data_IF_382898224607
#
_entry.id   IF_382898224607
#
_cell.length_a   1.000
_cell.length_b   1.000
_cell.length_c   1.000
_cell.angle_alpha   90.00
_cell.angle_beta   90.00
_cell.angle_gamma   90.00
#
_symmetry.space_group_name_H-M   'P 1'
#
loop_
_entity.id
_entity.type
_entity.pdbx_description
1 polymer ?
#
# COMPACT_ATOMS: atom_id res chain seq x y z
N UNK A 1 -27.26 3.75 -4.37
CA UNK A 1 -27.31 2.66 -5.57
C UNK A 1 -26.54 3.02 -6.85
N UNK A 2 -26.91 4.84 -7.17
CA UNK A 2 -26.56 5.11 -8.39
C UNK A 2 -25.56 5.97 -8.48
N UNK A 3 -24.81 5.96 -7.38
CA UNK A 3 -23.61 6.74 -7.90
C UNK A 3 -22.48 5.88 -7.86
N UNK A 4 -21.45 6.41 -9.05
CA UNK A 4 -20.26 5.89 -9.27
C UNK A 4 -19.44 6.51 -8.02
N UNK A 5 -18.17 5.38 -8.06
CA UNK A 5 -17.14 6.32 -6.87
C UNK A 5 -16.50 6.80 -7.92
N UNK A 6 -15.60 8.18 -7.77
CA UNK A 6 -14.73 8.31 -8.82
C UNK A 6 -13.16 7.75 -8.47
N UNK A 7 -12.40 7.58 -9.52
CA UNK A 7 -11.36 6.77 -9.79
C UNK A 7 -11.70 4.95 -9.29
N UNK A 8 -12.89 4.73 -8.90
CA UNK A 8 -12.78 3.57 -8.80
C UNK A 8 -13.57 2.17 -10.21
N UNK A 9 -13.21 1.24 -10.53
CA UNK A 9 -13.89 0.68 -11.20
C UNK A 9 -15.24 -0.02 -11.66
N UNK A 10 -15.84 0.99 -10.35
CA UNK A 10 -17.66 0.98 -10.49
C UNK A 10 -17.85 1.34 -11.92
N UNK A 11 -17.77 2.18 -13.02
CA UNK A 11 -18.43 3.05 -13.77
C UNK A 11 -17.62 1.98 -15.06
N UNK A 12 -16.87 1.55 -15.32
CA UNK A 12 -15.85 0.70 -16.53
C UNK A 12 -16.51 -0.30 -16.35
N UNK A 13 -16.47 -1.34 -15.27
CA UNK A 13 -16.62 -2.26 -14.70
C UNK A 13 -18.43 -2.21 -15.14
N UNK A 14 -19.25 -1.62 -14.85
CA UNK A 14 -20.74 -1.33 -15.31
C UNK A 14 -20.90 -1.75 -16.83
N UNK A 15 -20.10 -0.47 -17.57
CA UNK A 15 -20.23 -0.07 -19.04
C UNK A 15 -19.73 -1.28 -19.21
N UNK A 16 -19.13 -1.99 -19.19
CA UNK A 16 -17.94 -3.47 -19.95
C UNK A 16 -19.28 -4.57 -19.65
N UNK A 17 -19.75 -4.59 -18.40
CA UNK A 17 -20.40 -6.03 -18.28
C UNK A 17 -21.73 -6.15 -17.92
N UNK A 18 -22.24 -4.89 -17.92
CA UNK A 18 -23.67 -4.20 -17.67
C UNK A 18 -24.12 -4.77 -16.10
N UNK A 19 -23.14 -4.85 -15.45
CA UNK A 19 -23.33 -5.59 -14.11
C UNK A 19 -22.61 -4.57 -12.90
N UNK A 20 -22.97 -4.30 -11.50
CA UNK A 20 -22.10 -3.58 -10.91
C UNK A 20 -22.85 -4.46 -9.42
N UNK A 21 -21.71 -4.64 -8.66
CA UNK A 21 -22.26 -4.64 -6.63
C UNK A 21 -21.89 -3.28 -6.40
N UNK A 22 -23.22 -2.42 -5.90
CA UNK A 22 -22.63 -1.44 -5.36
C UNK A 22 -21.96 -1.23 -4.16
N UNK A 23 -22.26 -2.10 -3.41
CA UNK A 23 -21.84 -2.37 -2.10
C UNK A 23 -20.41 -2.45 -1.86
N UNK A 24 -19.62 -2.63 -3.09
CA UNK A 24 -18.06 -2.32 -3.05
C UNK A 24 -17.79 -2.75 -4.51
N UNK A 25 -16.24 -2.82 -4.51
CA UNK A 25 -15.73 -3.00 -5.79
C UNK A 25 -15.59 -4.23 -6.01
N UNK A 26 -15.99 -5.20 -5.46
CA UNK A 26 -16.46 -6.78 -6.14
C UNK A 26 -15.22 -6.97 -6.20
N UNK A 27 -14.62 -7.71 -7.58
CA UNK A 27 -13.51 -8.51 -7.78
C UNK A 27 -12.39 -6.61 -7.66
N UNK A 28 -12.26 -5.70 -8.29
CA UNK A 28 -11.44 -4.77 -8.09
C UNK A 28 -11.66 -4.15 -6.76
N UNK A 29 -11.83 -4.76 -5.61
CA UNK A 29 -11.51 -4.25 -4.59
C UNK A 29 -10.15 -4.60 -4.27
N UNK A 30 -9.38 -3.85 -3.60
CA UNK A 30 -7.83 -4.47 -2.79
C UNK A 30 -7.70 -5.57 -1.99
N UNK A 31 -8.84 -5.74 -1.29
CA UNK A 31 -9.03 -7.03 -0.87
C UNK A 31 -8.48 -8.50 -1.57
N UNK A 32 -8.17 -8.44 -2.90
CA UNK A 32 -7.66 -8.99 -3.76
C UNK A 32 -6.76 -9.62 -3.58
N UNK A 33 -5.59 -8.23 -2.93
CA UNK A 33 -4.26 -8.51 -2.90
C UNK A 33 -3.80 -9.61 -1.83
N UNK A 34 -4.56 -10.11 -1.31
CA UNK A 34 -4.17 -11.20 0.20
C UNK A 34 -3.94 -12.37 -0.54
N UNK A 35 -4.38 -12.24 -1.94
CA UNK A 35 -3.98 -13.98 -2.39
C UNK A 35 -2.48 -13.53 -3.01
N UNK A 36 -2.46 -12.27 -3.53
CA UNK A 36 -0.93 -11.79 -4.36
C UNK A 36 0.05 -12.28 -2.99
N UNK A 37 0.15 -11.46 -1.81
CA UNK A 37 0.80 -11.36 -0.80
C UNK A 37 1.10 -12.76 -0.28
N UNK A 38 0.12 -13.75 -0.35
CA UNK A 38 0.68 -15.37 -0.22
C UNK A 38 1.78 -15.74 -1.14
N UNK A 39 0.98 -15.78 -2.57
CA UNK A 39 2.07 -16.06 -3.48
C UNK A 39 3.34 -15.41 -3.11
N UNK A 40 3.63 -14.23 -3.11
CA UNK A 40 4.46 -13.44 -2.76
C UNK A 40 5.29 -14.07 -1.89
N UNK A 41 4.92 -14.04 -0.52
CA UNK A 41 5.50 -14.74 1.09
C UNK A 41 6.33 -16.24 0.44
N UNK A 42 5.75 -17.04 -0.09
CA UNK A 42 6.22 -18.62 -1.13
C UNK A 42 7.48 -17.93 -2.03
N UNK A 43 6.98 -17.09 -2.85
CA UNK A 43 8.44 -16.44 -3.60
C UNK A 43 9.82 -16.20 -2.64
N UNK A 44 9.61 -14.81 -1.34
CA UNK A 44 10.04 -14.82 -1.12
C UNK A 44 10.96 -16.20 -0.12
N UNK A 45 10.48 -16.79 -0.34
CA UNK A 45 11.05 -18.30 0.87
C UNK A 45 12.18 -18.63 -0.68
N UNK A 46 11.34 -18.64 -1.48
CA UNK A 46 12.87 -19.48 -2.91
C UNK A 46 13.57 -18.71 -3.01
N UNK A 47 13.40 -17.12 -2.97
CA UNK A 47 14.11 -16.30 -3.64
C UNK A 47 15.57 -15.93 -2.20
N UNK A 48 15.73 -16.66 -1.25
CA UNK A 48 16.32 -16.38 -0.18
C UNK A 48 17.19 -17.77 -0.18
N UNK A 49 16.55 -18.52 -0.90
CA UNK A 49 17.53 -19.78 -0.96
C UNK A 49 18.81 -19.40 -2.16
N UNK A 50 18.72 -18.49 -2.78
CA UNK A 50 19.23 -18.14 -4.06
C UNK A 50 20.10 -16.59 -3.24
N UNK A 51 20.15 -16.11 -1.99
CA UNK A 51 20.62 -15.25 -1.43
C UNK A 51 20.30 -13.90 -1.11
N UNK A 52 18.49 -13.99 -2.55
CA UNK A 52 17.92 -12.96 -2.76
C UNK A 52 16.82 -11.97 -1.70
N UNK A 53 17.22 -11.06 -1.42
CA UNK A 53 16.21 -10.41 -0.13
C UNK A 53 15.22 -9.45 -1.05
N UNK A 54 13.64 -9.42 -0.36
CA UNK A 54 13.13 -8.08 -0.84
C UNK A 54 12.56 -7.06 0.21
N UNK A 55 12.72 -5.86 0.53
CA UNK A 55 12.59 -5.14 1.67
C UNK A 55 11.46 -4.28 0.91
N UNK A 56 10.57 -3.27 1.54
CA UNK A 56 9.59 -2.36 1.32
C UNK A 56 9.25 -1.56 2.18
N UNK A 57 9.32 -0.16 2.19
CA UNK A 57 9.22 0.63 3.23
C UNK A 57 8.21 2.11 2.69
N UNK A 58 7.85 2.92 3.20
CA UNK A 58 6.98 3.83 2.79
C UNK A 58 8.12 5.32 2.57
N UNK A 59 8.25 5.27 1.57
CA UNK A 59 9.07 6.30 1.18
C UNK A 59 8.32 7.72 1.48
N UNK A 60 7.37 7.78 1.28
CA UNK A 60 6.18 9.25 0.79
C UNK A 60 4.66 8.77 1.43
N UNK A 61 4.38 10.18 2.25
CA UNK A 61 2.90 9.94 2.41
C UNK A 61 2.28 11.43 2.77
N UNK A 62 1.00 11.76 1.37
CA UNK A 62 1.25 12.99 1.09
C UNK A 62 2.44 14.10 0.52
N UNK A 63 2.56 15.01 1.20
CA UNK A 63 3.82 16.32 0.84
C UNK A 63 5.11 15.58 2.20
N UNK A 64 4.86 14.73 2.69
CA UNK A 64 5.85 14.45 3.54
C UNK A 64 6.89 13.13 3.40
N UNK A 65 7.90 13.32 1.98
CA UNK A 65 9.14 12.51 1.65
C UNK A 65 10.24 12.09 2.24
N UNK A 66 11.03 11.20 2.03
CA UNK A 66 11.72 10.98 2.42
C UNK A 66 12.70 11.72 1.40
N UNK A 67 14.07 12.06 1.95
CA UNK A 67 15.28 13.16 0.94
C UNK A 67 16.30 12.15 0.85
N UNK A 68 16.94 11.42 1.57
CA UNK A 68 18.06 10.39 1.31
C UNK A 68 18.13 9.54 0.43
N UNK A 69 19.13 9.32 -0.66
CA UNK A 69 19.11 7.76 -0.99
C UNK A 69 18.87 6.43 -0.14
N UNK A 70 18.00 5.42 -0.71
CA UNK A 70 17.74 4.37 0.00
C UNK A 70 19.03 3.41 0.72
N UNK A 71 19.89 3.59 -0.03
CA UNK A 71 20.84 3.01 1.03
C UNK A 71 21.42 3.44 2.39
N UNK A 72 20.33 4.63 2.26
CA UNK A 72 21.49 5.34 4.10
C UNK A 72 20.08 5.07 5.14
N UNK A 73 19.22 4.21 4.85
CA UNK A 73 18.69 3.81 5.77
C UNK A 73 18.46 2.79 6.33
N UNK A 74 18.21 2.81 7.86
CA UNK A 74 18.10 1.58 9.01
C UNK A 74 16.82 0.63 8.42
N UNK A 75 16.71 -0.53 7.38
CA UNK A 75 15.89 -1.44 7.19
C UNK A 75 14.94 -1.58 8.93
N UNK A 76 15.91 -1.88 9.65
CA UNK A 76 15.46 -2.65 11.09
C UNK A 76 14.55 -1.52 11.21
N UNK A 77 14.23 0.02 11.40
CA UNK A 77 13.07 1.15 11.58
C UNK A 77 11.79 0.70 11.08
N UNK A 78 11.88 -0.28 9.99
CA UNK A 78 10.77 -0.44 9.12
C UNK A 78 9.65 -0.50 9.95
N UNK A 79 9.98 -1.82 10.78
CA UNK A 79 8.54 -2.51 11.31
C UNK A 79 8.60 -1.61 12.72
N UNK A 80 9.00 -0.70 13.43
CA UNK A 80 9.11 0.28 14.56
C UNK A 80 7.73 1.28 14.72
N UNK A 81 7.31 1.38 13.43
CA UNK A 81 6.03 2.70 13.88
C UNK A 81 5.10 1.97 12.57
N UNK A 82 3.94 2.76 12.68
CA UNK A 82 2.81 1.87 11.94
C UNK A 82 2.40 2.86 10.54
N UNK A 83 3.33 3.29 10.01
CA UNK A 83 2.98 4.11 8.60
C UNK A 83 4.52 3.21 7.92
N UNK A 84 5.55 2.21 8.80
CA UNK A 84 6.47 1.58 8.28
C UNK A 84 7.46 2.21 7.38
N UNK A 85 7.35 3.99 7.72
CA UNK A 85 9.05 4.11 7.37
C UNK A 85 10.20 4.03 8.36
N UNK A 86 11.02 4.21 7.64
CA UNK A 86 12.48 3.72 8.06
C UNK A 86 13.38 4.91 8.57
N UNK A 87 12.66 6.12 8.51
CA UNK A 87 13.33 7.30 9.19
C UNK A 87 12.24 7.65 10.08
N UNK A 88 12.42 7.51 11.60
CA UNK A 88 11.82 8.04 12.54
C UNK A 88 11.09 9.46 12.92
N UNK A 89 11.56 10.20 12.47
CA UNK A 89 11.38 11.74 12.00
C UNK A 89 10.33 11.79 11.32
N UNK A 90 10.41 11.64 10.29
CA UNK A 90 9.49 11.48 8.86
C UNK A 90 8.57 11.00 8.70
N UNK A 91 8.49 9.48 9.88
CA UNK A 91 7.31 8.90 10.34
C UNK A 91 5.99 9.19 11.18
N UNK A 92 7.08 9.89 12.14
CA UNK A 92 6.50 10.85 13.14
C UNK A 92 5.22 12.19 12.33
N UNK A 93 6.17 12.94 11.38
CA UNK A 93 5.45 13.88 10.36
C UNK A 93 4.02 13.25 9.67
N UNK A 94 4.74 12.07 8.69
CA UNK A 94 3.48 11.40 8.42
C UNK A 94 2.13 11.19 9.18
N UNK A 95 2.30 10.85 10.16
CA UNK A 95 1.37 10.28 11.22
C UNK A 95 0.39 11.54 11.35
N UNK A 96 1.05 12.75 11.97
CA UNK A 96 0.60 13.72 12.07
C UNK A 96 -0.09 14.30 10.71
N UNK A 97 0.07 13.98 9.54
CA UNK A 97 -0.58 14.34 8.28
C UNK A 97 -1.65 13.81 8.21
N UNK A 98 -1.69 12.34 8.61
CA UNK A 98 -2.90 10.98 8.37
C UNK A 98 -3.81 11.42 9.55
N UNK A 99 -3.77 11.96 10.71
CA UNK A 99 -4.49 12.35 11.63
C UNK A 99 -5.14 13.45 11.14
N UNK A 100 -4.50 14.55 10.98
CA UNK A 100 -4.93 15.94 10.06
C UNK A 100 -5.96 15.67 9.28
N UNK A 101 -6.07 15.09 7.96
CA UNK A 101 -6.58 14.93 6.80
C UNK A 101 -7.96 13.83 7.48
N UNK A 102 -7.36 13.15 8.83
CA UNK A 102 -8.68 11.91 8.72
C UNK A 102 -10.11 13.05 9.51
N UNK A 103 -9.41 14.21 10.06
CA UNK A 103 -10.37 14.90 11.36
C UNK A 103 -11.07 15.76 9.78
#
# INVERSE_FOLDING_TARGET
KDVFRPSHADFTYYTKYGIRDYRGGGRSSARETIARVVAGAIAKLYLKQIGISVTAYTSQIGSVALERDYTQYDFKEIEKNIVRCPDPQKAEEMIRLIEEVKS
#
